data_IF_030087040968
#
_entry.id   IF_030087040968
#
_cell.length_a   1.000
_cell.length_b   1.000
_cell.length_c   1.000
_cell.angle_alpha   90.00
_cell.angle_beta   90.00
_cell.angle_gamma   90.00
#
_symmetry.space_group_name_H-M   'P 1'
#
loop_
_entity.id
_entity.type
_entity.pdbx_description
1 polymer ?
#
# COMPACT_ATOMS: atom_id res chain seq x y z
N UNK A 1 12.34 -49.39 9.04
CA UNK A 1 10.87 -49.78 8.02
C UNK A 1 10.73 -48.81 6.76
N UNK A 2 10.98 -47.79 7.06
CA UNK A 2 10.45 -47.21 5.45
C UNK A 2 11.90 -47.43 4.87
N UNK A 3 12.97 -47.18 5.05
CA UNK A 3 13.92 -47.08 4.09
C UNK A 3 14.02 -48.60 3.79
N UNK A 4 13.90 -49.57 4.37
CA UNK A 4 14.01 -50.94 4.07
C UNK A 4 12.43 -51.04 2.81
N UNK A 5 11.41 -51.11 2.83
CA UNK A 5 10.62 -50.81 2.29
C UNK A 5 10.40 -50.19 0.92
N UNK A 6 11.29 -49.12 1.03
CA UNK A 6 11.47 -48.45 -0.44
C UNK A 6 13.04 -48.96 -1.30
N UNK A 7 13.17 -49.58 -0.85
CA UNK A 7 15.00 -50.39 -1.14
C UNK A 7 13.79 -52.01 -1.66
N UNK A 8 13.38 -52.53 -1.34
CA UNK A 8 12.38 -53.93 -1.64
C UNK A 8 11.19 -53.42 -3.19
N UNK A 9 11.06 -52.34 -2.61
CA UNK A 9 9.81 -51.87 -3.92
C UNK A 9 10.88 -51.41 -5.13
N UNK A 10 11.60 -50.53 -5.20
CA UNK A 10 12.58 -50.04 -5.84
C UNK A 10 13.72 -50.75 -6.37
N UNK A 11 13.58 -51.99 -6.27
CA UNK A 11 14.55 -53.19 -6.77
C UNK A 11 15.58 -52.51 -8.09
N UNK A 12 17.00 -52.34 -7.58
CA UNK A 12 18.30 -51.90 -8.32
C UNK A 12 18.56 -50.42 -8.28
N UNK A 13 18.43 -50.11 -6.88
CA UNK A 13 18.49 -48.41 -7.02
C UNK A 13 19.58 -48.48 -6.27
N UNK A 14 20.56 -47.43 -6.33
CA UNK A 14 21.49 -46.69 -5.64
C UNK A 14 21.02 -46.24 -4.21
N UNK A 15 22.15 -46.99 -3.42
CA UNK A 15 21.47 -46.27 -1.44
C UNK A 15 21.05 -44.34 -1.93
N UNK A 16 21.78 -44.05 -2.71
CA UNK A 16 21.55 -42.51 -3.26
C UNK A 16 20.23 -42.21 -3.14
N UNK A 17 19.52 -43.05 -4.22
CA UNK A 17 17.88 -42.95 -4.53
C UNK A 17 17.44 -42.96 -3.37
N UNK A 18 17.13 -43.58 -2.36
CA UNK A 18 16.85 -43.88 -1.33
C UNK A 18 16.65 -42.84 -0.12
N UNK A 19 17.77 -41.96 -0.11
CA UNK A 19 18.02 -40.98 0.77
C UNK A 19 16.87 -39.59 -0.28
N UNK A 20 17.40 -39.72 -1.56
CA UNK A 20 16.40 -38.57 -2.39
C UNK A 20 15.06 -38.70 -2.35
N UNK A 21 14.82 -40.23 -2.39
CA UNK A 21 13.08 -40.34 -1.86
C UNK A 21 12.49 -40.08 -0.97
N UNK A 22 13.36 -40.02 0.24
CA UNK A 22 12.75 -39.93 1.46
C UNK A 22 13.19 -38.64 1.78
N UNK A 23 13.81 -37.81 1.00
CA UNK A 23 13.29 -36.26 0.97
C UNK A 23 12.73 -35.30 0.32
N UNK A 24 12.52 -35.99 -1.22
CA UNK A 24 11.11 -35.58 -1.34
C UNK A 24 9.91 -35.98 -0.59
N UNK A 25 10.03 -37.07 -0.04
CA UNK A 25 8.33 -37.72 0.59
C UNK A 25 8.55 -36.55 2.80
N UNK A 26 9.53 -36.19 2.87
CA UNK A 26 9.55 -35.30 3.63
C UNK A 26 10.25 -34.03 3.55
N UNK A 27 9.40 -33.02 2.65
CA UNK A 27 9.50 -32.10 2.86
C UNK A 27 9.10 -30.52 3.79
N UNK A 28 10.45 -30.24 4.79
CA UNK A 28 10.12 -29.64 5.89
C UNK A 28 9.82 -28.07 4.95
N UNK A 29 8.62 -27.59 5.49
CA UNK A 29 8.27 -26.03 5.01
C UNK A 29 9.48 -24.96 5.69
N UNK A 30 10.68 -24.65 4.99
CA UNK A 30 11.46 -23.57 5.96
C UNK A 30 10.21 -22.24 5.57
N UNK A 31 9.76 -21.53 6.52
CA UNK A 31 8.78 -20.32 6.03
C UNK A 31 9.76 -19.33 6.82
N UNK A 32 9.98 -18.35 5.28
CA UNK A 32 10.80 -17.00 5.86
C UNK A 32 9.51 -16.33 6.39
N UNK A 33 10.56 -15.70 7.75
CA UNK A 33 10.10 -14.63 8.48
C UNK A 33 9.61 -13.38 7.61
N UNK A 34 8.07 -12.86 7.96
CA UNK A 34 7.65 -12.25 7.52
C UNK A 34 8.35 -10.43 7.79
N UNK A 35 8.40 -9.47 6.61
CA UNK A 35 9.65 -8.45 6.89
C UNK A 35 8.82 -7.46 7.96
N UNK A 36 9.56 -7.03 8.90
CA UNK A 36 9.04 -6.34 9.89
C UNK A 36 9.04 -4.52 9.52
N UNK A 37 8.54 -3.75 10.53
CA UNK A 37 8.41 -2.42 10.29
C UNK A 37 9.69 -1.98 9.95
N UNK A 38 10.76 -2.21 10.58
CA UNK A 38 12.05 -1.74 10.49
C UNK A 38 12.92 -2.07 9.48
N UNK A 39 12.23 -3.28 8.87
CA UNK A 39 12.93 -3.56 7.58
C UNK A 39 12.35 -3.27 6.09
N UNK A 40 10.54 -3.01 6.88
CA UNK A 40 9.93 -2.21 5.36
C UNK A 40 10.69 -0.74 5.20
N UNK A 41 10.76 -0.33 6.35
CA UNK A 41 11.66 1.46 6.58
C UNK A 41 12.92 1.34 5.62
N UNK A 42 13.57 0.53 6.20
CA UNK A 42 15.00 0.71 5.29
C UNK A 42 14.71 0.16 4.16
N UNK A 43 14.05 -0.83 3.48
CA UNK A 43 13.79 -1.13 2.65
C UNK A 43 12.93 0.25 1.56
N UNK A 44 12.11 1.36 1.76
CA UNK A 44 11.85 2.41 1.37
C UNK A 44 13.26 3.03 1.38
N UNK A 45 13.25 3.48 2.27
CA UNK A 45 14.37 4.21 2.26
C UNK A 45 15.34 4.07 1.12
N UNK A 46 16.02 2.41 0.76
CA UNK A 46 16.77 2.55 -0.22
C UNK A 46 16.08 3.00 -1.23
N UNK A 47 14.55 2.28 -1.70
CA UNK A 47 13.82 2.57 -2.73
C UNK A 47 13.83 3.71 -3.24
N UNK A 48 14.02 5.06 -2.43
CA UNK A 48 13.56 6.65 -2.20
C UNK A 48 15.35 6.90 -2.51
N UNK A 49 16.56 6.21 -2.31
CA UNK A 49 17.78 7.01 -2.02
C UNK A 49 17.58 6.13 -4.11
N UNK A 50 17.61 5.38 -4.52
CA UNK A 50 17.64 4.86 -5.83
C UNK A 50 16.45 5.31 -7.23
N UNK A 51 15.57 5.32 -6.21
CA UNK A 51 14.58 6.80 -7.34
C UNK A 51 15.13 8.46 -6.92
N UNK A 52 15.87 8.82 -6.28
CA UNK A 52 16.74 9.94 -5.67
C UNK A 52 18.16 10.31 -7.30
N UNK A 53 18.38 8.94 -7.62
CA UNK A 53 19.83 9.17 -8.73
C UNK A 53 20.61 8.77 -7.69
N UNK A 54 20.82 8.82 -6.67
CA UNK A 54 22.39 8.54 -5.92
C UNK A 54 22.94 7.48 -6.80
N UNK A 55 24.65 7.84 -5.94
CA UNK A 55 25.16 7.16 -6.43
C UNK A 55 25.50 5.52 -6.25
N UNK A 56 25.76 4.23 -6.46
CA UNK A 56 25.59 3.16 -6.25
C UNK A 56 26.26 2.64 -5.14
N UNK A 57 27.68 2.99 -5.14
CA UNK A 57 28.74 3.06 -3.89
C UNK A 57 27.73 3.46 -2.90
N UNK A 58 26.85 5.01 -2.70
CA UNK A 58 26.50 5.68 -1.54
C UNK A 58 25.21 4.78 -1.19
N UNK A 59 24.64 4.16 -2.29
CA UNK A 59 23.36 3.42 -1.95
C UNK A 59 23.88 1.96 -0.71
N UNK A 60 25.02 1.16 -1.72
CA UNK A 60 25.80 0.23 -1.18
C UNK A 60 26.36 0.42 0.36
N UNK A 61 26.90 1.69 0.75
CA UNK A 61 26.97 2.44 1.91
C UNK A 61 25.38 2.41 3.14
N UNK A 62 24.69 3.15 2.19
CA UNK A 62 23.42 2.90 3.58
C UNK A 62 22.72 1.93 3.73
N UNK A 63 23.05 0.73 2.15
CA UNK A 63 22.07 -0.30 2.60
C UNK A 63 23.21 -1.52 3.82
N UNK A 64 24.55 -1.37 4.18
CA UNK A 64 25.19 -2.08 5.12
C UNK A 64 24.93 -1.28 5.95
N UNK A 65 24.90 0.23 6.33
CA UNK A 65 24.51 0.90 7.27
C UNK A 65 23.17 0.63 8.28
N UNK A 66 22.52 0.10 7.17
CA UNK A 66 20.71 -0.27 7.34
C UNK A 66 21.05 -1.63 8.14
N UNK A 67 21.56 -2.33 7.15
CA UNK A 67 21.72 -3.93 7.65
C UNK A 67 22.01 -4.22 9.37
N UNK A 68 23.36 -3.28 9.40
CA UNK A 68 24.02 -3.26 10.93
C UNK A 68 23.18 -3.00 11.74
N UNK A 69 22.41 -1.43 11.84
CA UNK A 69 21.05 -1.31 12.37
C UNK A 69 20.03 -1.90 12.75
N UNK A 70 19.72 -2.78 12.11
CA UNK A 70 18.85 -4.01 11.71
C UNK A 70 19.15 -5.12 12.66
N UNK A 71 20.20 -5.38 12.59
CA UNK A 71 20.93 -6.23 13.32
C UNK A 71 20.75 -6.12 15.03
N UNK A 72 21.26 -4.95 15.72
CA UNK A 72 21.30 -4.14 16.37
C UNK A 72 20.16 -3.73 17.19
N UNK A 73 19.02 -3.78 16.40
CA UNK A 73 18.02 -2.91 17.39
C UNK A 73 17.11 -4.12 17.94
N UNK A 74 17.77 -4.95 19.09
CA UNK A 74 17.33 -5.29 19.74
C UNK A 74 17.90 -4.62 21.10
N UNK A 75 18.83 -3.98 20.75
CA UNK A 75 19.29 -3.08 22.21
C UNK A 75 20.04 -1.86 21.67
N UNK A 76 19.83 -1.02 20.38
CA UNK A 76 20.27 0.00 19.77
C UNK A 76 18.83 0.54 19.32
N UNK A 77 18.64 1.83 19.17
CA UNK A 77 17.73 2.84 18.52
C UNK A 77 18.06 2.48 17.03
N UNK A 78 16.83 2.35 16.52
CA UNK A 78 16.92 2.25 14.92
C UNK A 78 17.62 3.29 14.14
N UNK A 79 17.93 3.66 13.16
CA UNK A 79 18.77 4.26 12.36
C UNK A 79 17.35 5.59 12.30
N UNK A 80 18.19 6.80 12.55
CA UNK A 80 17.56 7.74 12.20
C UNK A 80 17.15 8.51 10.90
N UNK A 81 16.69 9.30 10.15
CA UNK A 81 16.63 9.43 8.63
C UNK A 81 17.68 10.65 8.55
N UNK A 82 18.34 11.28 9.49
CA UNK A 82 19.69 12.32 9.63
C UNK A 82 21.07 11.26 9.24
N UNK A 83 20.92 10.48 10.18
CA UNK A 83 22.17 9.59 10.15
C UNK A 83 21.91 8.49 8.57
N UNK A 84 21.16 8.41 7.88
CA UNK A 84 21.00 8.12 6.98
C UNK A 84 21.26 8.60 5.63
N UNK A 85 20.87 10.07 5.87
CA UNK A 85 21.17 11.20 5.07
C UNK A 85 22.66 11.57 4.95
N UNK A 86 23.12 11.63 6.29
CA UNK A 86 24.56 11.70 6.88
C UNK A 86 25.58 10.46 5.32
N UNK A 87 25.19 9.26 5.45
CA UNK A 87 25.57 8.11 4.95
C UNK A 87 25.58 8.50 3.42
N UNK A 88 24.67 8.88 3.23
CA UNK A 88 24.26 8.82 1.76
C UNK A 88 25.17 10.35 1.10
N UNK A 89 25.81 10.87 2.15
CA UNK A 89 26.56 12.45 1.90
C UNK A 89 25.20 13.65 1.10
N UNK A 90 24.19 13.64 1.72
CA UNK A 90 22.84 14.31 1.17
C UNK A 90 21.88 15.54 2.04
N UNK A 91 23.00 15.83 3.38
CA UNK A 91 22.59 16.42 4.09
C UNK A 91 21.43 17.52 3.65
N UNK A 92 22.36 18.10 2.62
CA UNK A 92 21.77 19.78 1.58
C UNK A 92 20.20 18.77 1.08
N UNK A 93 19.99 17.78 0.63
CA UNK A 93 18.81 17.16 -0.40
C UNK A 93 17.61 17.21 0.51
N UNK A 94 16.70 18.76 0.67
CA UNK A 94 15.18 18.82 0.63
C UNK A 94 14.53 17.77 0.12
N UNK A 95 14.17 17.20 -1.07
CA UNK A 95 13.20 16.35 -1.62
C UNK A 95 13.22 15.12 -0.95
N UNK A 96 14.25 14.75 -0.79
CA UNK A 96 15.18 13.02 -0.25
C UNK A 96 14.81 12.89 1.10
N UNK A 97 14.72 14.10 2.12
CA UNK A 97 14.70 14.56 3.58
C UNK A 97 13.17 14.20 3.30
N UNK A 98 12.66 14.91 2.88
CA UNK A 98 10.75 14.63 2.93
C UNK A 98 10.29 13.56 2.51
N UNK A 99 11.13 12.96 1.71
CA UNK A 99 10.93 11.49 1.21
C UNK A 99 11.11 10.53 2.05
N UNK A 100 11.95 11.30 2.92
CA UNK A 100 12.19 9.63 4.21
C UNK A 100 11.54 9.91 5.06
N UNK A 101 10.72 11.38 5.50
CA UNK A 101 9.44 11.47 6.35
C UNK A 101 8.49 11.22 5.87
N UNK A 102 8.13 10.95 4.50
CA UNK A 102 7.12 9.83 3.88
C UNK A 102 7.17 8.76 4.59
N UNK A 103 8.43 8.46 4.25
CA UNK A 103 8.50 6.76 4.54
C UNK A 103 8.27 6.60 6.15
N UNK A 104 8.73 7.52 6.98
CA UNK A 104 8.49 6.92 8.96
C UNK A 104 7.25 7.25 9.21
N UNK A 105 6.14 7.93 8.31
CA UNK A 105 4.75 7.77 8.76
C UNK A 105 3.96 6.61 7.64
N UNK A 106 4.21 6.51 6.82
CA UNK A 106 3.82 4.85 5.82
C UNK A 106 4.18 3.51 6.13
N UNK A 107 5.46 3.05 6.81
CA UNK A 107 5.98 2.23 7.19
C UNK A 107 4.94 1.17 8.17
N UNK A 108 4.69 1.90 9.34
CA UNK A 108 3.82 1.35 10.28
C UNK A 108 2.62 0.63 9.74
N UNK A 109 1.66 1.53 8.70
CA UNK A 109 0.75 0.76 7.74
C UNK A 109 1.12 -0.33 6.40
N UNK A 110 2.00 -0.17 6.04
CA UNK A 110 2.90 -1.41 5.04
C UNK A 110 2.96 -2.60 6.23
N UNK A 111 3.59 -2.16 7.23
CA UNK A 111 3.91 -3.81 8.01
C UNK A 111 2.48 -4.06 8.72
N UNK A 112 1.65 -3.23 9.10
CA UNK A 112 0.39 -3.33 9.69
C UNK A 112 -0.65 -4.05 9.11
N UNK A 113 -0.58 -3.74 7.72
CA UNK A 113 -2.16 -3.65 7.39
C UNK A 113 -2.05 -5.53 6.95
N UNK A 114 -3.58 -5.77 7.21
CA UNK A 114 -3.73 -7.49 6.70
C UNK A 114 -3.45 -7.55 5.21
N UNK A 115 -3.44 -6.81 4.16
CA UNK A 115 -3.80 -7.27 2.85
C UNK A 115 -1.59 -6.56 2.30
N UNK A 116 -1.07 -5.75 2.84
CA UNK A 116 0.41 -5.79 2.67
C UNK A 116 0.69 -6.83 3.36
N UNK A 117 0.82 -6.54 4.67
CA UNK A 117 1.56 -7.61 5.39
C UNK A 117 3.19 -7.63 5.03
N UNK A 118 3.63 -6.26 5.30
CA UNK A 118 5.26 -5.85 4.64
C UNK A 118 5.52 -6.61 3.52
N UNK A 119 4.64 -7.23 3.07
CA UNK A 119 5.48 -7.86 1.55
C UNK A 119 6.14 -6.86 0.49
N UNK A 120 7.29 -7.26 0.41
CA UNK A 120 8.09 -5.87 -0.69
C UNK A 120 7.69 -6.03 -1.76
N UNK A 121 6.77 -6.80 -2.63
CA UNK A 121 6.42 -7.39 -3.77
C UNK A 121 5.09 -5.95 -3.75
N UNK A 122 4.59 -5.73 -2.75
CA UNK A 122 3.05 -5.18 -2.77
C UNK A 122 3.75 -3.97 -2.75
N UNK A 123 4.36 -3.78 -1.37
CA UNK A 123 4.58 -2.27 -1.29
C UNK A 123 5.05 -1.37 -2.87
N UNK A 124 6.37 -2.29 -3.64
CA UNK A 124 6.79 -1.84 -4.43
C UNK A 124 5.76 -1.38 -5.57
N UNK A 125 4.53 -1.94 -5.92
CA UNK A 125 3.96 -2.20 -6.80
C UNK A 125 2.96 -1.14 -6.52
N UNK A 126 2.75 -0.71 -5.08
CA UNK A 126 1.65 0.57 -4.61
C UNK A 126 2.60 1.98 -4.75
N UNK A 127 4.34 1.82 -4.46
CA UNK A 127 5.08 3.18 -4.93
C UNK A 127 4.88 3.53 -6.18
N UNK A 128 4.59 2.41 -7.39
CA UNK A 128 4.43 2.50 -8.72
C UNK A 128 3.77 3.26 -9.13
N UNK A 129 2.21 2.30 -8.39
CA UNK A 129 1.12 2.90 -8.64
C UNK A 129 1.46 4.73 -8.39
N UNK A 130 2.14 4.77 -7.33
CA UNK A 130 1.83 6.64 -6.56
C UNK A 130 2.71 7.02 -8.13
N UNK A 131 3.45 6.72 -8.67
CA UNK A 131 4.75 7.42 -8.97
C UNK A 131 4.26 7.77 -10.71
N UNK A 132 3.29 6.72 -11.05
CA UNK A 132 2.60 6.61 -12.36
C UNK A 132 1.72 8.01 -12.07
N UNK A 133 0.66 7.98 -11.18
CA UNK A 133 -0.10 8.67 -10.83
C UNK A 133 0.31 10.16 -10.91
N UNK A 134 1.58 10.23 -9.87
CA UNK A 134 2.02 11.79 -9.78
C UNK A 134 2.91 12.19 -11.36
N UNK A 135 3.00 10.63 -12.07
CA UNK A 135 4.31 11.58 -13.17
C UNK A 135 2.96 12.20 -14.76
N UNK A 136 1.71 11.24 -14.27
CA UNK A 136 0.75 11.61 -15.04
C UNK A 136 -0.17 12.94 -14.73
N UNK A 137 -0.01 13.08 -13.06
CA UNK A 137 -0.81 14.45 -13.16
C UNK A 137 0.29 15.60 -13.57
N UNK A 138 1.32 15.67 -13.29
CA UNK A 138 2.31 16.31 -13.81
C UNK A 138 2.32 16.42 -15.60
N UNK A 139 2.31 15.43 -16.21
CA UNK A 139 2.16 16.22 -17.64
C UNK A 139 0.75 16.70 -17.89
N UNK A 140 -0.26 16.32 -17.46
CA UNK A 140 -1.43 17.09 -17.43
C UNK A 140 -2.01 18.86 -16.64
N UNK A 141 -0.63 18.99 -16.30
CA UNK A 141 -0.76 20.24 -15.34
C UNK A 141 -1.75 20.09 -14.01
N UNK A 142 -2.41 19.10 -13.83
CA UNK A 142 -2.75 18.93 -12.91
C UNK A 142 -1.67 19.24 -11.33
N UNK A 143 -2.29 20.39 -10.42
CA UNK A 143 -1.29 20.56 -9.33
C UNK A 143 -2.37 19.49 -8.09
N UNK A 144 -1.28 18.73 -8.17
CA UNK A 144 -1.71 17.61 -7.34
C UNK A 144 -0.53 17.12 -6.14
N UNK A 145 -0.41 16.85 -5.36
CA UNK A 145 0.50 16.75 -4.20
C UNK A 145 0.60 14.70 -4.22
N UNK A 146 1.86 14.32 -3.97
CA UNK A 146 2.13 13.03 -4.46
C UNK A 146 1.81 12.83 -2.58
N UNK A 147 1.94 13.13 -1.86
CA UNK A 147 1.66 12.45 -0.27
C UNK A 147 -0.17 12.24 -0.86
N UNK A 148 -0.81 13.14 -1.39
CA UNK A 148 -2.09 13.24 -1.41
C UNK A 148 -2.68 11.44 -2.09
N UNK A 149 -1.77 11.58 -3.11
CA UNK A 149 -1.91 10.24 -4.21
C UNK A 149 -1.66 9.24 -3.07
N UNK A 150 -0.35 9.04 -2.22
CA UNK A 150 0.12 7.81 -1.90
C UNK A 150 -0.94 7.84 -0.91
N UNK A 151 -1.87 8.77 0.01
CA UNK A 151 -3.23 8.47 1.35
C UNK A 151 -4.08 7.58 -0.13
N UNK A 152 -4.77 7.84 -0.71
CA UNK A 152 -5.85 7.58 -1.58
C UNK A 152 -5.06 5.99 -2.31
N UNK A 153 -4.00 5.92 -2.47
CA UNK A 153 -3.47 4.39 -3.17
C UNK A 153 -3.39 3.66 -1.88
N UNK A 154 -3.87 4.02 -0.96
CA UNK A 154 -2.85 2.88 0.36
C UNK A 154 -4.45 2.51 0.95
N UNK A 155 -5.57 3.60 0.37
CA UNK A 155 -6.67 3.47 0.67
C UNK A 155 -7.43 2.08 -0.28
N UNK A 156 -6.96 2.99 -1.41
CA UNK A 156 -7.72 2.07 -2.23
C UNK A 156 -7.01 0.29 -2.15
N UNK A 157 -5.99 -0.25 -2.11
CA UNK A 157 -5.72 -1.16 -1.76
C UNK A 157 -5.82 -2.14 -0.61
N UNK A 158 -5.94 -1.24 0.64
CA UNK A 158 -6.39 -1.58 2.24
C UNK A 158 -7.71 -1.47 2.47
N UNK A 159 -8.26 -1.20 1.84
CA UNK A 159 -10.43 -0.63 2.27
C UNK A 159 -10.62 -1.71 1.35
N UNK A 160 -9.99 -1.51 0.09
CA UNK A 160 -10.95 -2.94 -0.99
C UNK A 160 -11.91 -1.55 -1.72
N UNK A 161 -12.43 -2.37 -2.89
CA UNK A 161 -13.12 -1.80 -3.88
C UNK A 161 -14.55 -1.41 -3.52
N UNK A 162 -15.09 -1.90 -2.58
CA UNK A 162 -16.29 -1.31 -2.10
C UNK A 162 -16.11 -0.05 -1.06
N UNK A 163 -15.48 0.06 -0.34
CA UNK A 163 -14.96 0.81 0.84
C UNK A 163 -14.46 2.02 -0.20
N UNK A 164 -13.64 2.01 -1.51
CA UNK A 164 -12.88 3.15 -2.32
C UNK A 164 -13.99 3.78 -2.98
N UNK A 165 -15.04 3.10 -3.44
CA UNK A 165 -15.83 3.34 -4.28
C UNK A 165 -17.26 4.63 -3.68
N UNK A 166 -17.14 3.67 -2.65
CA UNK A 166 -17.77 4.67 -1.18
C UNK A 166 -17.16 6.37 -1.25
N UNK A 167 -15.76 5.87 -0.93
CA UNK A 167 -14.81 7.13 -0.44
C UNK A 167 -15.18 8.45 -1.63
N UNK A 168 -14.99 7.81 -2.77
CA UNK A 168 -15.36 8.58 -4.16
C UNK A 168 -16.56 8.86 -4.43
N UNK A 169 -17.69 8.05 -4.29
CA UNK A 169 -18.86 8.63 -4.11
C UNK A 169 -19.23 9.96 -3.03
N UNK A 170 -18.62 9.81 -2.10
CA UNK A 170 -18.49 11.15 -0.72
C UNK A 170 -17.73 11.96 -1.63
N UNK A 171 -16.82 12.43 -2.18
CA UNK A 171 -16.29 13.09 -3.13
C UNK A 171 -16.65 13.61 -3.89
N UNK A 172 -17.54 12.64 -5.34
CA UNK A 172 -18.16 13.39 -5.85
C UNK A 172 -19.27 14.05 -5.37
N UNK A 173 -19.94 13.49 -5.11
CA UNK A 173 -21.45 13.60 -4.58
C UNK A 173 -21.74 14.89 -3.30
N UNK A 174 -20.97 15.00 -2.56
CA UNK A 174 -20.90 15.74 -1.31
C UNK A 174 -20.53 17.30 -1.07
N UNK A 175 -21.58 18.43 -1.01
CA UNK A 175 -21.09 19.60 -0.46
C UNK A 175 -20.94 19.55 1.07
N UNK A 176 -20.42 18.64 1.78
CA UNK A 176 -20.72 18.43 3.19
C UNK A 176 -19.29 17.49 3.42
N UNK A 177 -18.52 16.61 2.20
CA UNK A 177 -17.30 15.88 2.24
C UNK A 177 -16.09 16.57 3.23
N UNK A 178 -16.29 17.65 3.31
CA UNK A 178 -15.03 18.33 3.68
C UNK A 178 -15.25 18.46 5.55
N UNK A 179 -16.62 18.68 5.92
CA UNK A 179 -17.15 18.79 6.81
C UNK A 179 -16.94 17.09 7.68
N UNK A 180 -17.44 16.22 6.99
CA UNK A 180 -17.20 15.12 8.14
C UNK A 180 -16.05 14.35 7.77
N UNK A 181 -15.05 14.45 7.08
CA UNK A 181 -13.32 14.58 7.23
C UNK A 181 -12.82 15.10 7.64
N UNK A 182 -12.92 16.25 7.63
CA UNK A 182 -12.35 17.39 8.99
C UNK A 182 -13.21 16.99 10.44
N UNK A 183 -14.02 16.56 10.82
CA UNK A 183 -14.44 16.21 12.08
C UNK A 183 -13.44 14.69 12.09
N UNK A 184 -13.81 13.76 11.30
CA UNK A 184 -12.86 12.19 11.31
C UNK A 184 -11.79 12.51 12.03
N UNK A 185 -10.63 13.28 10.67
CA UNK A 185 -9.54 13.89 11.25
C UNK A 185 -9.09 14.65 12.42
N UNK A 186 -9.98 15.31 13.03
CA UNK A 186 -9.75 16.25 14.18
C UNK A 186 -9.53 15.14 15.29
N UNK A 187 -10.65 14.37 15.40
CA UNK A 187 -10.49 13.47 16.43
C UNK A 187 -10.07 12.02 16.25
N UNK A 188 -9.21 11.61 17.79
CA UNK A 188 -8.55 10.38 17.81
C UNK A 188 -10.27 9.59 18.11
N UNK A 189 -10.39 8.63 17.05
CA UNK A 189 -11.58 8.06 17.39
C UNK A 189 -11.14 6.55 17.69
N UNK A 190 -11.80 5.58 18.38
CA UNK A 190 -11.72 4.39 18.69
C UNK A 190 -12.74 3.53 17.97
N UNK A 191 -13.40 4.05 17.15
CA UNK A 191 -15.05 3.74 16.54
C UNK A 191 -15.26 4.75 15.28
N UNK A 192 -15.77 4.15 14.37
CA UNK A 192 -16.15 4.76 13.39
C UNK A 192 -17.51 4.99 13.60
N UNK A 193 -17.90 6.39 13.33
CA UNK A 193 -19.39 6.94 13.70
C UNK A 193 -20.35 6.66 12.77
N UNK A 194 -21.59 6.70 12.96
CA UNK A 194 -22.92 6.06 11.87
C UNK A 194 -22.61 6.88 10.38
N UNK A 195 -22.12 8.48 10.75
CA UNK A 195 -21.97 9.19 9.36
C UNK A 195 -21.24 8.83 8.39
N UNK A 196 -20.77 7.70 8.47
CA UNK A 196 -19.64 7.30 7.93
C UNK A 196 -20.23 5.95 6.73
N UNK A 197 -20.04 5.42 5.25
CA UNK A 197 -20.10 4.80 4.55
C UNK A 197 -20.75 3.36 5.45
N UNK A 198 -21.65 2.82 5.73
CA UNK A 198 -21.80 1.28 6.32
C UNK A 198 -20.84 -0.05 5.56
N UNK A 199 -20.13 0.69 4.81
CA UNK A 199 -19.01 -0.62 3.84
C UNK A 199 -18.03 -0.04 4.77
N UNK A 200 -17.67 0.93 5.32
CA UNK A 200 -16.27 0.86 6.12
C UNK A 200 -16.69 -0.22 7.72
N UNK A 201 -17.81 0.09 8.27
CA UNK A 201 -18.09 -0.76 9.59
C UNK A 201 -18.15 -2.15 9.26
N UNK A 202 -18.32 -3.17 7.84
CA UNK A 202 -18.43 -4.42 7.64
C UNK A 202 -17.98 -4.91 8.12
N UNK A 203 -16.12 -4.97 8.48
CA UNK A 203 -15.22 -6.06 9.05
C UNK A 203 -14.36 -5.16 9.98
N UNK A 204 -14.01 -5.61 11.28
CA UNK A 204 -13.62 -4.97 12.01
C UNK A 204 -11.63 -4.81 11.52
N UNK A 205 -11.58 -5.61 10.84
CA UNK A 205 -10.14 -5.59 10.11
C UNK A 205 -10.00 -4.06 8.99
N UNK A 206 -11.08 -3.97 8.81
CA UNK A 206 -11.47 -2.30 7.46
C UNK A 206 -11.79 -1.34 8.27
N UNK A 207 -12.55 -1.32 9.28
CA UNK A 207 -12.33 0.00 10.28
C UNK A 207 -11.13 -0.20 11.05
N UNK A 208 -10.40 -0.85 11.53
CA UNK A 208 -9.42 -0.50 12.10
C UNK A 208 -7.91 -0.03 11.15
N UNK A 209 -8.08 -0.57 9.99
CA UNK A 209 -7.48 0.21 8.65
C UNK A 209 -7.99 1.39 8.95
N UNK A 210 -9.27 1.79 8.89
CA UNK A 210 -9.49 3.19 8.30
C UNK A 210 -9.19 4.55 9.25
N UNK A 211 -9.62 3.45 10.48
CA UNK A 211 -8.76 4.77 11.27
C UNK A 211 -7.37 4.93 11.81
N UNK A 212 -6.78 4.17 11.05
CA UNK A 212 -5.39 4.15 11.31
C UNK A 212 -4.36 5.26 10.13
N UNK A 213 -5.29 5.09 8.80
CA UNK A 213 -5.41 5.69 7.81
C UNK A 213 -6.34 7.33 7.56
N UNK A 214 -7.36 7.63 8.62
CA UNK A 214 -7.25 8.94 8.87
C UNK A 214 -6.30 9.52 10.05
N UNK A 215 -5.66 8.98 10.60
CA UNK A 215 -4.37 9.46 11.29
C UNK A 215 -3.02 9.98 10.28
N UNK A 216 -3.03 9.65 8.98
CA UNK A 216 -1.94 9.87 7.98
C UNK A 216 -2.25 10.79 7.84
N UNK A 217 -1.06 12.01 7.91
CA UNK A 217 -0.81 13.01 6.87
C UNK A 217 -0.33 12.86 5.36
N UNK A 218 -1.25 13.46 4.77
CA UNK A 218 -1.67 14.65 4.65
C UNK A 218 -3.29 14.41 5.19
N UNK A 219 -3.69 15.76 5.77
CA UNK A 219 -5.30 16.08 5.95
C UNK A 219 -5.68 16.30 4.45
N UNK A 220 -7.22 15.21 4.33
CA UNK A 220 -7.95 15.82 2.97
C UNK A 220 -8.89 16.72 3.05
N UNK A 221 -9.48 16.80 4.39
CA UNK A 221 -10.03 18.28 4.81
C UNK A 221 -10.06 19.30 3.46
N UNK A 222 -8.99 19.88 3.35
CA UNK A 222 -8.44 21.04 3.05
C UNK A 222 -8.24 20.90 1.56
N UNK A 223 -7.95 19.98 0.70
CA UNK A 223 -7.84 19.63 -0.63
C UNK A 223 -9.20 19.35 -1.27
N UNK A 224 -8.87 19.88 -2.64
CA UNK A 224 -9.93 19.60 -3.61
C UNK A 224 -9.36 18.22 -4.47
N UNK A 225 -10.30 17.06 -4.05
CA UNK A 225 -9.78 15.73 -4.55
C UNK A 225 -10.38 15.39 -5.96
N UNK A 226 -11.06 16.28 -6.28
CA UNK A 226 -11.60 15.73 -7.38
C UNK A 226 -10.78 15.51 -9.10
N UNK A 227 -9.92 16.21 -9.00
CA UNK A 227 -8.71 15.80 -9.67
C UNK A 227 -8.24 14.34 -9.48
N UNK A 228 -7.75 14.09 -8.22
CA UNK A 228 -7.12 13.02 -7.64
C UNK A 228 -8.47 11.66 -7.88
N UNK A 229 -9.85 11.86 -7.90
CA UNK A 229 -10.48 10.59 -8.01
C UNK A 229 -10.80 11.11 -9.87
N UNK A 230 -10.93 11.40 -10.09
CA UNK A 230 -10.96 11.80 -11.89
C UNK A 230 -9.15 11.06 -12.20
N UNK A 231 -8.22 11.07 -11.75
CA UNK A 231 -6.82 10.32 -11.99
C UNK A 231 -7.06 9.01 -11.32
N UNK A 232 -7.77 8.33 -10.15
CA UNK A 232 -7.39 7.26 -9.94
C UNK A 232 -8.41 6.07 -11.04
N UNK A 233 -9.47 7.04 -11.40
CA UNK A 233 -10.47 6.01 -12.38
C UNK A 233 -10.08 6.06 -13.24
N UNK A 234 -9.07 6.59 -13.79
CA UNK A 234 -8.39 6.38 -15.16
C UNK A 234 -7.13 5.24 -15.00
N UNK A 235 -6.80 5.13 -14.10
CA UNK A 235 -5.72 4.39 -13.72
C UNK A 235 -5.84 2.76 -12.92
N UNK A 236 -7.26 2.97 -13.16
CA UNK A 236 -7.63 1.37 -12.36
C UNK A 236 -7.41 0.22 -13.47
N UNK A 237 -6.84 -0.83 -13.28
CA UNK A 237 -6.78 -1.61 -14.12
C UNK A 237 -8.07 -2.34 -14.58
N UNK A 238 -8.06 -1.96 -16.71
CA UNK A 238 -9.42 -2.71 -17.12
C UNK A 238 -10.48 -3.55 -17.32
N UNK A 239 -10.30 -3.99 -15.46
CA UNK A 239 -10.91 -5.48 -15.19
C UNK A 239 -11.70 -4.77 -14.51
N UNK A 240 -11.78 -3.53 -13.77
CA UNK A 240 -12.87 -3.10 -12.80
C UNK A 240 -14.22 -2.81 -13.91
N UNK A 241 -14.72 -2.97 -13.79
CA UNK A 241 -16.27 -2.57 -14.73
C UNK A 241 -16.76 -1.27 -13.68
N UNK A 242 -17.31 -0.50 -13.57
CA UNK A 242 -18.13 0.38 -13.15
C UNK A 242 -18.89 -0.16 -12.67
N UNK A 243 -19.96 -0.46 -11.45
CA UNK A 243 -21.32 -0.55 -11.41
C UNK A 243 -21.52 0.82 -11.51
N UNK A 244 -21.84 1.25 -12.65
CA UNK A 244 -22.44 2.91 -12.61
C UNK A 244 -22.95 3.22 -13.77
N UNK A 245 -23.84 3.96 -14.55
CA UNK A 245 -24.43 3.77 -15.61
C UNK A 245 -23.19 5.50 -15.87
N UNK A 246 -22.81 5.71 -17.05
CA UNK A 246 -22.26 7.03 -17.38
C UNK A 246 -23.18 8.01 -18.07
N UNK A 247 -22.91 9.28 -17.47
CA UNK A 247 -24.09 10.60 -17.32
C UNK A 247 -25.15 10.30 -18.69
N UNK A 248 -24.48 9.82 -19.71
CA UNK A 248 -25.20 9.76 -21.06
C UNK A 248 -26.01 8.23 -20.84
N UNK A 249 -25.38 7.46 -20.31
CA UNK A 249 -26.36 6.03 -20.07
C UNK A 249 -27.42 6.18 -18.88
N UNK A 250 -27.13 7.62 -17.97
CA UNK A 250 -28.06 8.17 -16.90
C UNK A 250 -29.45 7.92 -17.46
N UNK A 251 -29.42 9.13 -18.75
CA UNK A 251 -29.86 10.12 -19.64
C UNK A 251 -30.95 9.38 -20.32
N UNK A 252 -30.24 8.19 -21.18
CA UNK A 252 -30.71 7.30 -21.95
C UNK A 252 -32.06 6.27 -20.84
N UNK A 253 -31.33 5.84 -19.73
CA UNK A 253 -32.37 4.52 -18.93
C UNK A 253 -33.47 5.83 -18.13
N UNK A 254 -33.40 7.24 -17.97
CA UNK A 254 -34.65 7.86 -17.31
C UNK A 254 -35.38 8.15 -18.86
N UNK A 255 -35.34 8.32 -19.91
CA UNK A 255 -35.66 8.75 -20.89
C UNK A 255 -36.58 7.20 -21.04
N UNK A 256 -35.82 5.72 -21.16
CA UNK A 256 -36.48 4.52 -21.32
C UNK A 256 -37.86 4.24 -19.79
N UNK A 257 -37.34 4.54 -19.08
CA UNK A 257 -38.12 4.55 -17.56
C UNK A 257 -39.43 5.38 -17.69
N UNK A 258 -38.95 7.01 -18.07
CA UNK A 258 -40.38 7.09 -18.70
C UNK A 258 -41.52 6.90 -19.62
N UNK A 259 -40.85 6.29 -20.75
CA UNK A 259 -41.67 5.65 -21.75
C UNK A 259 -42.42 4.34 -21.58
N UNK A 260 -41.92 3.95 -20.30
CA UNK A 260 -42.49 2.49 -19.74
C UNK A 260 -44.24 3.03 -18.84
N UNK A 261 -44.19 3.96 -18.54
CA UNK A 261 -45.07 4.75 -17.76
C UNK A 261 -46.57 5.29 -18.91
N UNK A 262 -46.20 5.31 -19.57
CA UNK A 262 -47.69 5.72 -20.66
C UNK A 262 -48.22 4.26 -21.39
N UNK A 263 -48.74 3.80 -20.21
CA UNK A 263 -50.28 2.42 -20.85
C UNK A 263 -51.15 2.94 -19.85
#
# INVERSE_FOLDING_TARGET
MIRTSVSEYFKGTSARHHIDYLDKLIQVPIRVPRTGLLEIRSYLFLLHAVNAGIEEELIEDLRLALEKSLQESWHEDPMKKEDALKVLKCEGNIELAIAFDQVDRIAPIFATSPIIHGNPRIVKRLLNIVKMRSNIAKRRKISLDENVITKLVIFERCAGEEAANALYSMIDTNKNFKKIISELESKKLDELPDSVPSVWRKDDTTSDFILKWLELEPKLSDKDLRAAVYLSRETMPAGHYVLGLSPKAREALNILVATKERH
#
